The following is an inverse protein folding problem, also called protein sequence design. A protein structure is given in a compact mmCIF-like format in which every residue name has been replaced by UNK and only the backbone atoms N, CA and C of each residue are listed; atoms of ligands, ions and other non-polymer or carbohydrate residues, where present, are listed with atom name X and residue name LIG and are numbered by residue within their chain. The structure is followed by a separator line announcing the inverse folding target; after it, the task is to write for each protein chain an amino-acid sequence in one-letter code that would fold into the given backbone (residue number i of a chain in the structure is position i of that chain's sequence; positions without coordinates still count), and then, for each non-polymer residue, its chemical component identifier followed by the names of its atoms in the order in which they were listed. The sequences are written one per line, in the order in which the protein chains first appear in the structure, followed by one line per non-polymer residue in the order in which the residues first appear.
data_IF_371770626496
#
_entry.id   IF_371770626496
#
_cell.length_a   1.000
_cell.length_b   1.000
_cell.length_c   1.000
_cell.angle_alpha   90.00
_cell.angle_beta   90.00
_cell.angle_gamma   90.00
#
_symmetry.space_group_name_H-M   'P 1'
#
loop_
_entity.id
_entity.type
_entity.pdbx_description
1 polymer ?
#
# COMPACT_ATOMS: atom_id res chain seq x y z
N UNK A 1 -11.96 -20.66 -23.80
CA UNK A 1 -11.32 -19.30 -22.77
C UNK A 1 -11.81 -18.95 -21.58
N UNK A 2 -12.95 -19.02 -21.56
CA UNK A 2 -12.87 -19.10 -19.82
C UNK A 2 -12.63 -19.84 -19.01
N UNK A 3 -12.33 -21.53 -19.11
CA UNK A 3 -11.81 -22.30 -18.49
C UNK A 3 -10.47 -22.33 -18.67
N UNK A 4 -9.97 -22.11 -19.62
CA UNK A 4 -8.45 -21.59 -20.01
C UNK A 4 -7.96 -20.29 -18.99
N UNK A 5 -8.66 -19.69 -18.75
CA UNK A 5 -8.42 -18.12 -17.65
C UNK A 5 -8.42 -18.76 -16.30
N UNK A 6 -9.48 -19.67 -16.15
CA UNK A 6 -9.51 -20.55 -14.72
C UNK A 6 -7.96 -21.44 -14.34
N UNK A 7 -7.85 -22.37 -15.47
CA UNK A 7 -6.86 -22.91 -15.47
C UNK A 7 -5.36 -22.18 -14.74
N UNK A 8 -5.40 -21.57 -15.69
CA UNK A 8 -3.85 -19.91 -15.66
C UNK A 8 -4.16 -19.33 -14.48
N UNK A 9 -5.22 -19.27 -13.93
CA UNK A 9 -4.96 -18.61 -12.61
C UNK A 9 -5.30 -19.61 -11.53
N UNK A 10 -5.89 -20.43 -11.74
CA UNK A 10 -5.32 -21.64 -10.77
C UNK A 10 -3.90 -22.30 -10.59
N UNK A 11 -2.97 -22.05 -11.78
CA UNK A 11 -1.64 -22.34 -11.68
C UNK A 11 -0.88 -21.49 -11.30
N UNK A 12 -1.08 -20.10 -11.30
CA UNK A 12 -0.14 -18.71 -10.72
C UNK A 12 -0.24 -19.44 -8.74
N UNK A 13 -1.19 -20.07 -8.24
CA UNK A 13 -0.73 -20.36 -6.98
C UNK A 13 0.49 -20.68 -6.50
N UNK A 14 0.78 -19.91 -5.14
CA UNK A 14 2.52 -19.71 -4.35
C UNK A 14 1.98 -19.05 -3.02
N UNK A 15 2.67 -19.70 -2.42
CA UNK A 15 3.16 -18.74 -0.69
C UNK A 15 4.33 -17.80 -1.08
N UNK A 16 3.43 -16.76 -0.41
CA UNK A 16 4.42 -15.48 0.00
C UNK A 16 5.50 -16.07 1.55
N UNK A 17 6.49 -16.29 0.86
CA UNK A 17 7.64 -16.22 1.98
C UNK A 17 7.89 -15.38 2.62
N UNK A 18 7.13 -14.28 2.78
CA UNK A 18 7.45 -13.29 4.05
C UNK A 18 6.30 -13.69 4.91
N UNK A 19 4.79 -13.88 4.34
CA UNK A 19 3.86 -13.79 5.40
C UNK A 19 3.12 -15.33 5.43
N UNK A 20 3.71 -16.18 4.75
CA UNK A 20 2.96 -18.04 4.73
C UNK A 20 1.90 -17.72 3.95
N UNK A 21 1.24 -16.46 3.48
CA UNK A 21 -0.04 -16.50 3.01
C UNK A 21 -0.16 -17.11 0.96
N UNK A 22 -1.16 -17.84 1.12
CA UNK A 22 -1.50 -18.72 0.03
C UNK A 22 -1.91 -17.26 -1.01
N UNK A 23 -1.09 -17.19 -2.17
CA UNK A 23 -1.59 -15.81 -3.49
C UNK A 23 -1.71 -16.89 -4.37
N UNK A 24 -2.22 -15.92 -5.15
CA UNK A 24 -2.22 -16.11 -7.16
C UNK A 24 -1.89 -14.94 -7.43
N UNK A 25 -0.68 -15.27 -8.12
CA UNK A 25 0.49 -13.13 -8.31
C UNK A 25 1.55 -14.31 -10.15
N UNK A 26 1.03 -13.59 -10.86
CA UNK A 26 1.57 -13.53 -12.14
C UNK A 26 2.88 -13.11 -12.54
N UNK A 27 3.14 -11.90 -11.18
CA UNK A 27 4.12 -11.50 -11.65
C UNK A 27 5.70 -12.32 -10.88
N UNK A 28 6.44 -12.55 -11.11
CA UNK A 28 7.83 -12.69 -9.98
C UNK A 28 8.17 -10.74 -9.40
N UNK A 29 9.25 -11.45 -8.33
CA UNK A 29 9.48 -10.09 -7.50
C UNK A 29 10.19 -9.35 -8.42
N UNK A 30 11.36 -9.86 -9.35
CA UNK A 30 12.19 -8.71 -10.48
C UNK A 30 11.03 -8.08 -11.08
N UNK A 31 10.11 -8.75 -12.06
CA UNK A 31 8.79 -7.86 -12.22
C UNK A 31 7.96 -6.79 -11.69
N UNK A 32 7.81 -7.23 -10.57
CA UNK A 32 6.88 -6.17 -9.76
C UNK A 32 8.15 -5.04 -9.16
N UNK A 33 9.24 -5.08 -9.33
CA UNK A 33 10.25 -4.34 -8.93
C UNK A 33 9.95 -3.07 -10.05
N UNK A 34 10.30 -3.91 -10.69
CA UNK A 34 10.59 -3.41 -12.48
C UNK A 34 9.29 -2.26 -12.82
N UNK A 35 7.96 -3.24 -12.34
CA UNK A 35 6.91 -2.32 -12.91
C UNK A 35 6.82 -0.60 -11.99
N UNK A 36 7.43 -1.32 -10.69
CA UNK A 36 6.79 -0.04 -9.78
C UNK A 36 8.00 1.07 -10.07
N UNK A 37 9.06 0.68 -10.22
CA UNK A 37 9.83 1.59 -10.50
C UNK A 37 10.15 2.81 -11.82
N UNK A 38 9.13 1.65 -13.14
CA UNK A 38 8.60 2.37 -14.21
C UNK A 38 7.60 3.44 -13.78
N UNK A 39 6.76 2.90 -12.98
CA UNK A 39 5.47 3.91 -12.65
C UNK A 39 5.78 4.83 -11.82
N UNK A 40 6.35 4.75 -10.78
CA UNK A 40 6.74 5.83 -9.93
C UNK A 40 6.80 7.08 -10.36
N UNK A 41 7.54 7.80 -11.60
CA UNK A 41 7.69 9.06 -11.81
C UNK A 41 6.27 9.10 -12.54
N UNK A 42 5.76 8.91 -13.07
CA UNK A 42 3.87 8.55 -13.85
C UNK A 42 3.13 9.39 -13.13
N UNK A 43 2.93 8.57 -11.26
CA UNK A 43 2.28 8.22 -10.47
C UNK A 43 2.60 9.82 -10.07
N UNK A 44 4.13 10.03 -9.40
CA UNK A 44 4.25 11.14 -9.05
C UNK A 44 3.41 12.37 -9.86
N UNK A 45 3.35 12.76 -10.70
CA UNK A 45 3.06 13.69 -12.14
C UNK A 45 1.95 13.38 -12.02
N UNK A 46 0.64 12.37 -11.89
CA UNK A 46 -0.65 12.27 -11.76
C UNK A 46 -1.14 12.78 -10.48
N UNK A 47 -0.23 13.18 -9.67
CA UNK A 47 -0.81 13.74 -8.00
C UNK A 47 -0.10 15.02 -7.99
N UNK A 48 0.07 15.67 -8.82
CA UNK A 48 0.63 16.72 -8.65
C UNK A 48 1.91 17.01 -8.63
N UNK A 49 2.99 16.21 -8.89
CA UNK A 49 4.11 15.81 -8.68
C UNK A 49 5.08 15.70 -7.35
N UNK A 50 6.38 15.84 -6.86
CA UNK A 50 6.89 15.57 -5.56
C UNK A 50 6.80 16.72 -5.13
N UNK A 51 6.39 16.81 -3.74
CA UNK A 51 6.64 17.67 -2.61
C UNK A 51 7.90 18.78 -2.96
N UNK A 52 7.78 20.11 -2.89
CA UNK A 52 8.96 20.76 -3.25
C UNK A 52 9.80 21.48 -1.97
N UNK A 53 8.85 20.88 -0.83
CA UNK A 53 9.02 20.72 0.75
C UNK A 53 10.51 19.96 0.67
N UNK A 54 11.83 20.02 0.74
CA UNK A 54 12.81 19.06 0.94
C UNK A 54 12.67 18.63 2.85
N UNK A 55 12.35 19.47 3.61
CA UNK A 55 12.16 18.72 5.07
C UNK A 55 11.30 17.77 5.44
N UNK A 56 9.89 17.88 4.20
CA UNK A 56 8.93 17.35 3.90
C UNK A 56 9.35 15.53 3.39
N UNK A 57 9.92 16.08 2.28
CA UNK A 57 10.80 14.52 1.57
C UNK A 57 11.86 14.06 2.28
N UNK A 58 12.77 14.44 3.39
CA UNK A 58 13.59 13.49 3.95
C UNK A 58 13.08 13.59 5.24
N UNK A 59 12.03 13.86 5.84
CA UNK A 59 11.11 13.37 7.04
C UNK A 59 10.28 11.80 6.39
N UNK A 60 9.54 12.20 5.13
CA UNK A 60 9.01 10.92 5.34
C UNK A 60 10.07 9.58 4.58
N UNK A 61 11.02 9.78 3.78
CA UNK A 61 11.97 8.98 3.47
C UNK A 61 12.58 8.80 4.95
N UNK A 62 13.05 9.41 5.75
CA UNK A 62 14.15 9.11 6.75
C UNK A 62 13.06 8.11 7.74
N UNK A 63 11.75 8.39 7.75
CA UNK A 63 10.92 7.79 8.77
C UNK A 63 10.68 6.41 7.94
N UNK A 64 10.29 6.35 6.77
CA UNK A 64 10.55 4.87 6.23
C UNK A 64 11.28 4.28 5.67
N UNK A 65 12.72 4.75 5.58
CA UNK A 65 13.65 4.01 6.02
C UNK A 65 14.17 3.47 6.93
N UNK A 66 13.50 3.95 8.23
CA UNK A 66 13.71 3.39 9.39
C UNK A 66 12.96 2.30 9.54
N UNK A 67 11.65 2.39 9.36
CA UNK A 67 10.17 1.55 9.58
C UNK A 67 10.89 0.31 8.47
N UNK A 68 11.58 0.06 7.43
CA UNK A 68 12.23 -1.15 6.18
C UNK A 68 13.14 -1.48 7.41
N UNK A 69 14.54 -0.94 7.56
CA UNK A 69 15.36 -1.21 7.82
C UNK A 69 15.54 -2.16 9.28
N UNK A 70 14.55 -1.56 9.77
CA UNK A 70 14.39 -2.07 11.55
C UNK A 70 13.46 -3.15 11.52
N UNK A 71 13.15 -3.58 10.35
CA UNK A 71 11.16 -4.41 10.15
C UNK A 71 11.94 -6.02 9.82
N UNK A 72 11.09 -6.70 9.47
CA UNK A 72 11.29 -7.66 8.68
C UNK A 72 11.13 -7.29 7.42
N UNK A 73 10.51 -6.47 6.69
CA UNK A 73 10.59 -6.13 5.47
C UNK A 73 12.40 -5.65 5.12
N UNK A 74 13.26 -5.49 5.51
CA UNK A 74 14.43 -5.89 5.65
C UNK A 74 14.76 -7.29 4.83
N UNK A 75 14.23 -7.81 5.50
CA UNK A 75 14.48 -8.85 4.18
C UNK A 75 13.92 -9.30 2.72
N UNK A 76 13.27 -8.74 2.53
CA UNK A 76 12.77 -8.96 1.18
C UNK A 76 13.58 -8.37 0.36
N UNK A 77 13.47 -8.72 -0.91
CA UNK A 77 14.00 -8.16 -2.61
C UNK A 77 13.38 -7.14 -2.82
N UNK A 78 12.40 -6.58 -2.06
CA UNK A 78 11.50 -4.97 -2.69
C UNK A 78 12.82 -4.01 -2.37
N UNK A 79 12.51 -3.02 -3.58
CA UNK A 79 13.31 -2.09 -3.62
C UNK A 79 12.64 -0.80 -2.85
N UNK A 80 12.32 -0.35 -1.44
CA UNK A 80 11.47 0.34 -0.68
C UNK A 80 12.14 2.37 -0.98
N UNK A 81 11.51 2.97 -1.94
CA UNK A 81 11.48 4.29 -1.79
C UNK A 81 10.50 5.15 -1.10
N UNK A 82 10.26 5.87 -0.59
CA UNK A 82 9.68 7.06 -0.08
C UNK A 82 10.08 8.50 -0.37
N UNK A 83 8.45 8.89 -0.84
CA UNK A 83 8.04 10.17 -1.71
C UNK A 83 6.95 10.89 -0.88
N UNK A 84 6.99 12.27 -0.60
CA UNK A 84 5.87 13.12 -0.60
C UNK A 84 5.63 13.63 -1.57
N UNK A 85 4.15 13.66 -1.76
CA UNK A 85 3.14 14.23 -3.03
C UNK A 85 2.98 15.94 -2.57
N UNK A 86 2.84 16.42 -3.48
CA UNK A 86 2.45 18.14 -3.49
C UNK A 86 1.44 18.58 -3.75
N UNK A 87 0.08 17.20 -3.57
CA UNK A 87 -1.00 17.08 -3.56
C UNK A 87 -1.72 17.71 -2.29
N UNK A 88 -1.72 19.00 -2.01
CA UNK A 88 -3.21 19.40 -1.10
C UNK A 88 -4.47 19.23 -0.72
N UNK A 89 -4.53 18.42 -1.67
CA UNK A 89 -6.80 17.91 -1.41
C UNK A 89 -6.99 16.82 -1.58
N UNK A 90 -6.12 15.80 -1.75
CA UNK A 90 -6.54 14.44 -1.75
C UNK A 90 -5.57 13.69 -0.85
N UNK A 91 -6.37 13.44 0.64
CA UNK A 91 -5.94 12.72 1.54
C UNK A 91 -5.41 11.16 0.80
N UNK A 92 -4.35 10.95 1.04
CA UNK A 92 -3.66 9.68 0.60
C UNK A 92 -3.01 9.21 0.71
N UNK A 93 -2.52 8.04 1.26
CA UNK A 93 -1.15 7.35 0.84
C UNK A 93 -1.01 5.97 -0.25
N UNK A 94 -0.35 5.40 -0.84
CA UNK A 94 -0.41 4.03 -1.53
C UNK A 94 0.85 3.96 -1.78
N UNK A 95 0.98 2.09 -2.29
CA UNK A 95 2.28 1.73 -2.90
C UNK A 95 2.52 0.98 -3.63
N UNK A 96 3.31 1.25 -5.06
CA UNK A 96 3.28 0.42 -5.88
C UNK A 96 3.72 -0.56 -5.66
N UNK A 97 3.70 -1.94 -6.46
CA UNK A 97 4.49 -3.22 -6.87
C UNK A 97 5.83 -3.03 -6.36
N UNK A 98 6.76 -3.59 -6.00
CA UNK A 98 8.01 -3.53 -5.62
C UNK A 98 8.52 -2.90 -4.85
N UNK A 99 7.70 -1.57 -4.21
CA UNK A 99 8.67 -0.94 -2.81
C UNK A 99 8.33 0.62 -2.99
N UNK A 100 7.98 1.55 -4.12
CA UNK A 100 7.98 2.57 -4.03
C UNK A 100 6.77 3.25 -2.80
N UNK A 101 6.57 4.06 -2.59
CA UNK A 101 5.71 4.48 -1.35
C UNK A 101 5.56 5.72 -1.11
N UNK A 102 4.01 6.17 -1.54
CA UNK A 102 3.82 7.26 -1.74
C UNK A 102 2.81 8.06 -0.33
N UNK A 103 2.97 9.25 0.00
CA UNK A 103 2.20 10.07 0.61
C UNK A 103 1.67 11.60 0.15
N UNK A 104 0.05 12.19 0.62
CA UNK A 104 0.37 13.47 -0.16
C UNK A 104 0.32 14.22 0.78
N UNK A 105 0.72 15.59 0.45
CA UNK A 105 0.42 16.41 1.62
C UNK A 105 -0.69 16.89 2.18
N UNK A 106 -1.39 16.22 1.70
CA UNK A 106 -2.88 16.47 2.28
C UNK A 106 -3.35 15.41 3.85
N UNK A 107 -2.34 14.92 3.43
CA UNK A 107 -2.33 13.56 4.48
C UNK A 107 -1.10 13.46 5.70
N UNK A 108 -0.02 14.14 4.97
CA UNK A 108 1.01 14.28 5.63
C UNK A 108 0.76 15.41 6.84
N UNK A 109 -0.20 16.54 6.07
CA UNK A 109 -0.43 17.81 6.79
C UNK A 109 -1.45 17.85 8.44
N UNK A 110 -2.07 16.71 8.73
CA UNK A 110 -2.84 16.17 9.20
C UNK A 110 -1.98 15.41 10.25
N UNK A 111 -0.89 14.65 9.66
CA UNK A 111 -0.46 13.98 10.85
C UNK A 111 0.57 14.82 11.96
N UNK A 112 0.32 14.14 13.10
CA UNK A 112 1.18 15.41 14.38
C UNK A 112 2.27 15.05 14.69
N UNK A 113 2.82 13.52 13.99
CA UNK A 113 4.28 13.50 14.84
C UNK A 113 4.58 12.06 14.02
N UNK A 114 5.94 11.44 14.44
CA UNK A 114 6.34 10.84 13.07
C UNK A 114 6.00 9.20 13.18
N UNK A 115 5.58 8.89 14.19
CA UNK A 115 4.97 7.30 15.10
C UNK A 115 3.28 7.43 14.08
N UNK A 116 2.66 8.54 13.75
CA UNK A 116 1.67 8.76 12.95
C UNK A 116 2.17 8.29 11.51
N UNK A 117 2.93 8.72 11.41
CA UNK A 117 3.78 8.78 9.82
C UNK A 117 4.30 7.52 9.51
N UNK A 118 4.78 6.90 10.49
CA UNK A 118 5.56 5.24 10.43
C UNK A 118 4.37 4.59 10.55
N UNK A 119 3.31 5.02 10.80
CA UNK A 119 2.32 3.88 11.25
C UNK A 119 1.22 3.94 9.55
N UNK A 120 1.33 4.86 8.99
CA UNK A 120 1.00 5.03 7.57
C UNK A 120 2.12 3.81 6.66
N UNK A 121 3.18 4.68 6.56
CA UNK A 121 4.10 4.00 5.78
C UNK A 121 4.29 3.03 5.83
N UNK A 122 4.19 2.12 7.23
CA UNK A 122 4.22 0.87 7.88
C UNK A 122 2.97 0.08 7.13
N UNK A 123 2.26 0.52 7.17
CA UNK A 123 0.49 -0.42 6.82
C UNK A 123 0.83 -0.07 5.56
N UNK A 124 1.46 0.56 4.38
CA UNK A 124 2.20 0.33 2.88
C UNK A 124 2.64 -0.28 2.49
N UNK A 125 4.06 -0.53 3.69
CA UNK A 125 5.05 -1.81 3.28
C UNK A 125 4.47 -2.87 3.51
N UNK A 126 3.28 -2.93 4.75
CA UNK A 126 2.63 -4.07 4.30
C UNK A 126 2.52 -4.75 3.52
N UNK A 127 1.74 -4.10 2.54
CA UNK A 127 0.88 -4.51 1.43
C UNK A 127 1.68 -4.75 -0.08
N UNK A 128 2.95 -4.12 0.30
CA UNK A 128 4.41 -4.17 -1.01
C UNK A 128 5.26 -5.60 -0.03
N UNK A 129 5.01 -6.21 1.00
CA UNK A 129 5.10 -6.91 1.70
C UNK A 129 4.54 -8.68 1.28
N UNK A 130 3.22 -8.12 1.71
CA UNK A 130 2.33 -9.10 1.22
C UNK A 130 2.08 -9.42 0.16
N UNK A 131 2.69 -8.48 -1.14
CA UNK A 131 2.42 -8.56 -2.56
C UNK A 131 0.81 -8.23 -2.92
N UNK A 132 -0.03 -7.62 -2.24
CA UNK A 132 -1.44 -7.80 -2.46
C UNK A 132 -2.12 -6.95 -3.75
N UNK A 133 -0.82 -6.15 -4.28
CA UNK A 133 -1.01 -5.79 -5.60
C UNK A 133 -1.11 -6.35 -6.63
N UNK A 134 0.29 -7.29 -6.65
CA UNK A 134 0.64 -8.30 -7.49
C UNK A 134 -0.99 -9.22 -7.68
N UNK A 135 -1.25 -9.42 -6.36
CA UNK A 135 -2.60 -10.60 -6.58
C UNK A 135 -3.60 -9.85 -6.71
N UNK A 136 -3.65 -8.37 -6.64
CA UNK A 136 -4.99 -8.14 -7.64
C UNK A 136 -4.55 -7.82 -9.01
N UNK A 137 -3.46 -7.29 -9.46
CA UNK A 137 -3.40 -7.77 -11.25
C UNK A 137 -4.24 -9.08 -11.36
N UNK A 138 -3.53 -10.26 -10.60
CA UNK A 138 -3.97 -11.48 -11.26
C UNK A 138 -4.98 -11.62 -11.19
N UNK A 139 -6.14 -11.32 -10.62
CA UNK A 139 -7.54 -11.19 -10.32
C UNK A 139 -8.34 -10.47 -10.83
N UNK A 140 -7.77 -9.13 -11.52
CA UNK A 140 -8.04 -8.48 -12.52
C UNK A 140 -7.72 -8.80 -14.10
N UNK A 141 -6.66 -9.49 -14.05
CA UNK A 141 -6.61 -10.44 -15.31
C UNK A 141 -8.09 -11.63 -15.33
N UNK A 142 -8.03 -12.37 -14.34
CA UNK A 142 -8.82 -13.60 -14.60
C UNK A 142 -10.21 -13.11 -14.87
N UNK A 143 -10.40 -11.67 -14.41
CA UNK A 143 -11.38 -10.97 -14.41
C UNK A 143 -11.56 -10.68 -15.87
N UNK A 144 -10.83 -9.61 -16.06
CA UNK A 144 -11.04 -9.69 -18.10
C UNK A 144 -11.19 -10.84 -18.72
N UNK A 145 -10.33 -11.97 -18.40
CA UNK A 145 -10.39 -13.28 -19.08
C UNK A 145 -11.47 -13.58 -19.30
N UNK A 146 -12.10 -13.68 -18.19
CA UNK A 146 -13.83 -14.19 -18.30
C UNK A 146 -14.49 -13.15 -19.12
N UNK A 147 -14.73 -12.20 -18.64
CA UNK A 147 -15.10 -11.10 -19.50
C UNK A 147 -14.69 -10.90 -21.00
N UNK A 148 -13.64 -11.30 -21.35
CA UNK A 148 -13.39 -11.14 -23.18
C UNK A 148 -13.68 -12.58 -23.44
N UNK A 149 -14.03 -13.55 -22.68
CA UNK A 149 -14.36 -15.00 -23.25
C UNK A 149 -16.05 -14.94 -23.86
N UNK A 150 -16.62 -13.42 -23.14
CA UNK A 150 -18.12 -13.53 -23.47
C UNK A 150 -17.94 -12.47 -24.67
N UNK A 151 -16.83 -11.56 -25.21
CA UNK A 151 -16.83 -10.75 -25.97
C UNK A 151 -16.03 -10.76 -27.55
N UNK A 152 -15.68 -12.26 -27.80
CA UNK A 152 -15.08 -12.96 -29.02
C UNK A 152 -15.62 -12.43 -29.82
N UNK A 153 -15.60 -11.46 -30.73
CA UNK A 153 -16.96 -10.65 -31.99
C UNK A 153 -15.79 -10.11 -32.76
N UNK A 154 -14.53 -9.37 -32.82
CA UNK A 154 -13.93 -8.47 -33.24
C UNK A 154 -12.53 -8.36 -32.77
N UNK A 155 -11.72 -8.64 -34.56
CA UNK A 155 -10.75 -8.26 -34.25
C UNK A 155 -9.90 -7.18 -34.50
N UNK A 156 -8.99 -7.03 -34.36
CA UNK A 156 -8.00 -5.89 -35.03
C UNK A 156 -6.54 -5.85 -34.49
N UNK A 157 -5.61 -5.93 -35.38
CA UNK A 157 -4.48 -5.94 -35.23
C UNK A 157 -3.70 -4.75 -35.30
N UNK A 158 -2.94 -3.96 -34.13
CA UNK A 158 -1.85 -2.99 -34.52
C UNK A 158 -1.29 -2.88 -33.00
N UNK A 159 0.11 -2.80 -33.24
CA UNK A 159 0.99 -2.50 -32.85
C UNK A 159 1.97 -1.78 -31.37
N UNK A 160 2.78 -1.41 -30.71
CA UNK A 160 3.68 -1.22 -29.85
C UNK A 160 3.29 -0.58 -28.97
N UNK A 161 2.68 0.52 -29.56
CA UNK A 161 2.32 2.08 -28.68
C UNK A 161 1.15 1.38 -28.21
N UNK A 162 0.51 0.76 -27.91
CA UNK A 162 -0.59 -0.01 -27.43
C UNK A 162 -0.60 -0.41 -25.94
N UNK A 163 0.34 -1.45 -26.08
CA UNK A 163 0.95 -2.10 -24.85
C UNK A 163 1.74 -0.98 -23.71
N UNK A 164 1.96 0.04 -23.71
CA UNK A 164 2.80 0.88 -23.10
C UNK A 164 1.34 1.98 -22.31
N UNK A 165 0.42 2.42 -23.05
CA UNK A 165 -0.65 2.88 -23.08
C UNK A 165 -1.34 1.85 -22.19
N UNK A 166 -1.86 0.76 -22.62
CA UNK A 166 -2.53 -0.45 -21.71
C UNK A 166 -1.79 -0.80 -20.41
N UNK A 167 -0.68 -0.57 -20.31
CA UNK A 167 0.32 -0.82 -19.22
C UNK A 167 0.34 0.70 -18.34
N UNK A 168 0.45 1.19 -18.46
CA UNK A 168 -0.14 2.98 -17.74
C UNK A 168 -1.54 3.03 -17.36
N UNK A 169 -2.40 2.26 -18.43
CA UNK A 169 -3.81 2.49 -17.29
C UNK A 169 -4.35 1.09 -16.78
N UNK A 170 -3.42 0.00 -16.53
CA UNK A 170 -3.52 -1.02 -15.60
C UNK A 170 -3.10 -0.48 -14.43
N UNK A 171 -2.03 0.03 -14.41
CA UNK A 171 -1.69 0.85 -13.32
C UNK A 171 -2.11 2.15 -12.44
N UNK A 172 -2.69 3.10 -13.49
CA UNK A 172 -3.81 4.00 -12.80
C UNK A 172 -5.04 3.15 -12.30
N UNK A 173 -5.02 1.78 -12.55
CA UNK A 173 -6.25 1.25 -12.38
C UNK A 173 -6.10 0.45 -11.25
N UNK A 174 -4.89 0.15 -11.04
CA UNK A 174 -4.00 -0.32 -9.61
C UNK A 174 -4.21 0.49 -8.87
N UNK A 175 -4.14 1.85 -8.63
CA UNK A 175 -4.18 3.04 -7.61
C UNK A 175 -5.93 2.91 -6.98
N UNK A 176 -6.22 2.96 -7.99
CA UNK A 176 -7.74 2.88 -7.81
C UNK A 176 -8.82 1.17 -7.42
N UNK A 177 -7.67 0.46 -7.29
CA UNK A 177 -8.14 -0.92 -6.81
C UNK A 177 -8.31 -1.24 -5.14
N UNK A 178 -9.48 -1.44 -4.77
CA UNK A 178 -10.11 -1.25 -3.81
C UNK A 178 -8.90 -2.84 -2.86
N UNK A 179 -8.61 -2.87 -1.73
CA UNK A 179 -8.35 -3.44 -0.87
C UNK A 179 -9.16 -4.63 -0.62
N UNK A 180 -9.03 -5.65 -0.37
CA UNK A 180 -9.86 -6.41 0.82
C UNK A 180 -9.64 -6.70 1.85
N UNK A 181 -10.99 -6.88 2.54
CA UNK A 181 -11.29 -6.82 4.12
C UNK A 181 -9.76 -7.67 4.45
N UNK A 182 -9.04 -8.73 4.05
CA UNK A 182 -8.50 -9.51 4.77
C UNK A 182 -7.05 -8.98 4.21
N UNK A 183 -7.10 -8.08 3.05
CA UNK A 183 -5.74 -7.71 2.57
C UNK A 183 -5.10 -6.18 3.84
N UNK A 184 -6.09 -5.38 3.75
CA UNK A 184 -6.14 -4.49 5.07
C UNK A 184 -5.98 -5.01 6.28
N UNK A 185 -6.71 -6.13 6.90
CA UNK A 185 -6.27 -6.09 8.30
C UNK A 185 -4.64 -7.43 8.23
N UNK A 186 -4.18 -7.60 7.46
CA UNK A 186 -2.93 -8.44 7.38
C UNK A 186 -1.63 -6.99 7.48
N UNK A 187 -2.30 -6.25 6.23
CA UNK A 187 -1.14 -4.67 6.06
C UNK A 187 -1.17 -4.37 7.64
N UNK A 188 -2.18 -3.82 8.35
CA UNK A 188 -2.50 -3.04 9.83
C UNK A 188 -2.11 -4.32 10.80
N UNK A 189 -1.29 -5.69 10.69
CA UNK A 189 -0.90 -6.23 11.63
C UNK A 189 0.41 -6.32 11.50
N UNK A 190 1.06 -5.97 10.22
CA UNK A 190 2.24 -5.99 9.50
C UNK A 190 2.89 -4.51 10.37
N UNK A 191 2.22 -3.67 9.88
CA UNK A 191 2.28 -2.52 9.77
C UNK A 191 2.59 -2.22 11.64
N UNK A 192 1.73 -2.66 12.71
CA UNK A 192 1.88 -2.78 13.92
C UNK A 192 3.75 -3.27 14.17
N UNK A 193 3.48 -4.53 13.75
CA UNK A 193 4.72 -5.32 14.06
C UNK A 193 6.10 -4.67 13.48
N UNK A 194 6.14 -3.73 12.39
CA UNK A 194 7.12 -2.97 11.68
C UNK A 194 7.23 -1.72 12.66
N UNK A 195 6.15 -1.34 12.83
CA UNK A 195 6.30 0.13 13.91
C UNK A 195 7.19 -0.31 15.30
N UNK A 196 6.59 -1.20 16.14
CA UNK A 196 7.22 -1.91 17.51
C UNK A 196 8.77 -2.23 16.93
N UNK A 197 9.07 -2.52 16.09
CA UNK A 197 10.69 -3.19 15.56
C UNK A 197 11.30 -1.98 15.26
N UNK A 198 10.84 -0.88 14.73
CA UNK A 198 11.14 0.74 14.47
C UNK A 198 11.10 1.32 15.44
N UNK A 199 11.09 1.19 16.50
CA UNK A 199 10.85 1.88 17.97
C UNK A 199 9.66 2.88 17.91
N UNK A 200 8.50 2.77 17.48
CA UNK A 200 7.66 3.83 17.26
C UNK A 200 6.48 2.97 17.83
N UNK A 201 5.54 3.93 19.07
CA UNK A 201 4.42 3.46 19.38
C UNK A 201 3.43 3.17 18.68
N UNK A 202 3.24 1.52 18.42
CA UNK A 202 1.89 1.28 17.41
C UNK A 202 0.52 1.94 17.62
N UNK A 203 0.78 2.68 19.09
CA UNK A 203 -0.99 3.61 19.22
C UNK A 203 -0.96 4.49 18.33
N UNK A 204 -0.21 4.89 17.75
CA UNK A 204 -0.33 5.99 16.77
C UNK A 204 -0.87 5.43 15.66
N UNK A 205 -0.93 4.36 15.55
CA UNK A 205 -2.00 3.92 13.98
C UNK A 205 -3.05 4.13 14.25
N UNK A 206 -3.52 3.88 15.70
CA UNK A 206 -4.88 3.79 16.00
C UNK A 206 -5.48 5.22 15.80
N UNK A 207 -4.35 6.64 16.13
CA UNK A 207 -4.73 7.86 15.99
C UNK A 207 -5.19 8.38 14.11
N UNK A 208 -4.23 7.46 13.50
CA UNK A 208 -4.06 7.79 12.03
C UNK A 208 -5.79 7.50 11.84
N UNK A 209 -6.34 6.56 12.58
CA UNK A 209 -7.69 6.24 11.97
C UNK A 209 -8.66 7.33 11.85
N UNK A 210 -8.37 7.64 13.51
CA UNK A 210 -9.24 9.26 13.99
C UNK A 210 -9.02 9.96 13.08
N UNK A 211 -8.14 10.32 12.78
CA UNK A 211 -7.08 11.73 11.73
C UNK A 211 -8.07 11.03 9.98
N UNK A 212 -8.07 9.90 9.48
CA UNK A 212 -9.19 9.65 8.45
C UNK A 212 -10.54 9.34 8.66
N UNK A 213 -11.02 9.18 9.25
CA UNK A 213 -12.16 9.59 9.77
C UNK A 213 -12.67 10.75 10.27
N UNK A 214 -12.19 11.89 10.34
CA UNK A 214 -12.33 13.38 10.93
C UNK A 214 -12.73 14.12 9.35
N UNK A 215 -11.42 13.38 8.78
CA UNK A 215 -11.13 13.98 7.36
C UNK A 215 -12.50 13.33 6.09
N UNK A 216 -12.90 12.44 6.51
CA UNK A 216 -14.21 12.26 5.75
C UNK A 216 -15.72 13.03 6.41
N UNK A 217 -15.56 13.37 7.37
CA UNK A 217 -16.63 14.55 7.75
C UNK A 217 -17.02 15.82 6.82
N UNK A 218 -15.90 16.02 6.09
CA UNK A 218 -15.99 17.20 5.61
C UNK A 218 -16.33 17.38 4.16
N UNK A 219 -17.14 16.64 3.51
CA UNK A 219 -18.20 16.49 2.06
C UNK A 219 -17.35 15.36 1.27
N UNK A 220 -16.33 14.54 1.78
CA UNK A 220 -16.53 13.09 0.85
C UNK A 220 -15.45 12.39 1.63
N UNK A 221 -15.56 10.92 1.12
CA UNK A 221 -14.49 9.92 1.80
C UNK A 221 -13.63 10.18 1.23
N UNK A 222 -12.23 10.35 2.23
CA UNK A 222 -10.43 10.22 1.63
C UNK A 222 -10.70 9.32 0.80
N UNK A 223 -9.52 9.42 0.00
CA UNK A 223 -9.38 8.68 -1.29
C UNK A 223 -9.06 7.28 -0.58
N UNK A 224 -7.71 7.74 0.55
CA UNK A 224 -7.22 6.48 1.49
C UNK A 224 -8.19 5.71 1.85
N UNK A 225 -9.18 6.26 1.94
CA UNK A 225 -10.56 5.08 2.81
C UNK A 225 -11.02 4.54 1.14
N UNK A 226 -11.24 5.19 0.16
CA UNK A 226 -11.72 4.34 -0.70
C UNK A 226 -10.93 3.27 -1.42
N UNK A 227 -9.61 3.34 -1.36
CA UNK A 227 -8.61 2.38 -1.97
C UNK A 227 -8.27 0.98 -0.19
N UNK A 228 -8.77 2.30 0.75
CA UNK A 228 -8.04 1.26 2.04
C UNK A 228 -9.18 0.79 2.79
N UNK A 229 -10.36 0.59 2.24
CA UNK A 229 -11.99 0.67 3.15
C UNK A 229 -11.46 -0.21 4.56
N UNK A 230 -12.35 0.48 4.96
CA UNK A 230 -12.32 0.26 6.85
C UNK A 230 -13.14 -1.26 6.69
N UNK A 231 -12.76 -2.61 7.22
CA UNK A 231 -13.86 -3.56 7.54
C UNK A 231 -14.53 -3.51 8.15
N UNK A 232 -14.53 -1.91 9.59
CA UNK A 232 -15.93 -1.66 10.17
C UNK A 232 -15.29 -1.49 11.78
N UNK A 233 -13.87 -2.25 11.85
CA UNK A 233 -13.25 -2.28 13.07
C UNK A 233 -11.55 -2.27 13.31
N UNK A 234 -11.57 -1.59 11.83
CA UNK A 234 -9.64 -1.34 12.07
C UNK A 234 -8.87 -1.45 13.09
N UNK A 235 -10.04 -0.38 13.87
CA UNK A 235 -9.41 -0.07 15.14
C UNK A 235 -9.02 -1.10 15.99
N UNK A 236 -10.19 -2.08 16.30
CA UNK A 236 -10.27 -3.31 17.26
C UNK A 236 -9.14 -4.02 16.43
N UNK A 237 -9.07 -4.39 15.45
CA UNK A 237 -7.81 -5.01 15.11
C UNK A 237 -6.60 -4.62 15.11
N UNK A 238 -6.25 -3.46 15.10
CA UNK A 238 -4.98 -2.81 15.68
C UNK A 238 -4.70 -2.83 17.08
N UNK A 239 -5.98 -2.58 17.66
CA UNK A 239 -5.70 -2.77 19.24
C UNK A 239 -5.27 -4.21 19.36
N UNK A 240 -6.03 -5.42 19.04
CA UNK A 240 -5.72 -6.80 18.84
C UNK A 240 -4.03 -7.29 18.91
N UNK A 241 -4.25 -6.63 17.62
CA UNK A 241 -2.62 -6.67 16.75
C UNK A 241 -1.43 -6.49 18.10
N UNK A 242 -1.87 -5.01 18.47
CA UNK A 242 -0.91 -4.56 19.86
C UNK A 242 -1.10 -5.59 21.17
N UNK A 243 -2.07 -5.99 21.64
CA UNK A 243 -2.75 -6.70 22.72
C UNK A 243 -1.58 -7.78 22.50
N UNK A 244 -1.26 -8.91 21.41
CA UNK A 244 -0.79 -9.48 20.82
C UNK A 244 0.37 -9.51 21.29
N UNK A 245 1.09 -8.72 20.95
CA UNK A 245 2.79 -8.04 21.30
C UNK A 245 3.13 -7.68 22.19
N UNK A 246 1.92 -6.91 23.53
CA UNK A 246 1.80 -6.79 24.44
C UNK A 246 0.61 -6.75 25.29
N UNK A 247 0.67 -8.14 25.81
CA UNK A 247 -0.18 -8.61 26.68
C UNK A 247 -0.64 -7.74 27.74
N UNK A 248 -2.14 -7.68 28.17
CA UNK A 248 -2.67 -6.28 29.08
C UNK A 248 -2.02 -4.73 28.16
N UNK A 249 -1.59 -4.72 27.41
CA UNK A 249 -1.72 -3.23 27.24
C UNK A 249 -0.47 -2.42 27.69
N UNK A 250 0.57 -3.08 28.03
CA UNK A 250 1.98 -2.52 28.66
C UNK A 250 2.66 -2.37 27.97
N UNK A 251 2.46 -1.42 26.82
CA UNK A 251 3.30 -1.21 25.30
C UNK A 251 4.52 -0.47 26.33
N UNK A 252 5.80 -0.90 26.00
CA UNK A 252 7.13 -0.47 26.41
C UNK A 252 7.06 1.21 25.86
N UNK A 253 7.82 2.21 27.40
CA UNK A 253 7.80 2.99 27.21
C UNK A 253 9.28 3.95 26.55
N UNK A 254 10.11 2.68 26.12
CA UNK A 254 10.97 2.78 25.26
C UNK A 254 10.23 3.07 23.70
N UNK A 255 8.94 3.04 23.43
CA UNK A 255 8.38 3.33 22.44
C UNK A 255 8.11 4.87 22.24
N UNK A 256 8.86 5.31 21.18
CA UNK A 256 8.44 6.76 21.19
C UNK A 256 7.57 7.27 20.25
N UNK A 257 6.59 8.27 20.30
CA UNK A 257 6.03 9.24 18.91
C UNK A 257 7.08 9.57 18.20
N UNK A 258 8.11 9.97 18.65
CA UNK A 258 9.06 10.57 17.47
C UNK A 258 8.75 12.01 18.07
N UNK A 259 9.23 12.76 16.73
CA UNK A 259 9.72 14.47 16.57
C UNK A 259 7.95 14.22 16.59
N UNK A 260 7.30 15.72 17.19
CA UNK A 260 6.07 16.35 16.70
C UNK A 260 6.37 17.48 15.40
N UNK A 261 5.27 17.21 14.86
CA UNK A 261 5.01 18.03 13.66
C UNK A 261 4.61 19.43 13.54
N UNK A 262 3.83 19.53 14.65
CA UNK A 262 3.35 20.83 15.96
C UNK A 262 4.28 21.85 16.68
#
# INVERSE_FOLDING_TARGET
MAVISLISYYSLRQENPFTGTVQHISLNTDQEIALGLQMAPEMAREMGGLDADQQAQMMVSTVGERVVRQSAARGTPFQFHFYALADPQTVNAFALPGGPVFITRALLSRLENEAQLAGVLAHEVGHVVARHSAERMAQSELAQGLVGAVAVGGSDEYGHGQQAAQMAAAVAQMVQLKYGRKDEIQSDTLGVRMMTSAGYDPRALINVMNILEEASGGGGQPEFMSTHPDPGNRRQIITEAIERLYPGGSVPASLTLGRSFR
#
